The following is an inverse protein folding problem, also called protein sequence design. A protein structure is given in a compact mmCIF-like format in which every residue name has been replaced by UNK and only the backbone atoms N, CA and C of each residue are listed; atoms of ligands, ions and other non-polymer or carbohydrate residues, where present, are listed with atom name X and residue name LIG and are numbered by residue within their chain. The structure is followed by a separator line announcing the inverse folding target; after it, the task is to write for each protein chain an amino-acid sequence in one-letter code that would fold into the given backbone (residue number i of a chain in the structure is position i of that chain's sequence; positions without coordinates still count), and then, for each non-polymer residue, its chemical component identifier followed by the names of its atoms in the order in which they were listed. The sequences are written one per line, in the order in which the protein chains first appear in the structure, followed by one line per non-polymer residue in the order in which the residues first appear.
data_IF_607459545739
#
_entry.id   IF_607459545739
#
_cell.length_a   1.000
_cell.length_b   1.000
_cell.length_c   1.000
_cell.angle_alpha   90.00
_cell.angle_beta   90.00
_cell.angle_gamma   90.00
#
_symmetry.space_group_name_H-M   'P 1'
#
loop_
_entity.id
_entity.type
_entity.pdbx_description
1 polymer ?
#
# COMPACT_ATOMS: atom_id res chain seq x y z
N UNK A 1 2.20 21.14 6.22
CA UNK A 1 1.67 20.50 4.59
C UNK A 1 0.89 19.27 4.34
N UNK A 2 0.93 18.63 4.89
CA UNK A 2 0.45 17.20 4.41
C UNK A 2 -0.96 17.46 4.51
N UNK A 3 -2.07 17.83 6.11
CA UNK A 3 -3.00 18.17 6.39
C UNK A 3 -3.50 19.15 5.15
N UNK A 4 -3.04 19.89 4.98
CA UNK A 4 -3.63 21.21 4.36
C UNK A 4 -3.85 20.71 2.72
N UNK A 5 -3.36 19.47 2.70
CA UNK A 5 -4.18 19.18 0.91
C UNK A 5 -4.70 17.71 1.57
N UNK A 6 -5.56 17.71 2.62
CA UNK A 6 -6.46 16.81 2.80
C UNK A 6 -7.27 17.55 2.82
N UNK A 7 -7.72 18.45 3.93
CA UNK A 7 -8.59 19.39 3.77
C UNK A 7 -9.22 20.45 2.87
N UNK A 8 -8.07 20.35 2.38
CA UNK A 8 -8.32 21.08 0.78
C UNK A 8 -9.55 20.21 -0.38
N UNK A 9 -8.84 18.98 -0.41
CA UNK A 9 -10.01 18.54 -1.06
C UNK A 9 -11.79 18.04 -0.67
N UNK A 10 -12.16 18.05 -1.41
CA UNK A 10 -13.52 17.61 -1.50
C UNK A 10 -13.81 16.32 -0.88
N UNK A 11 -15.03 16.40 -0.42
CA UNK A 11 -15.63 14.80 0.40
C UNK A 11 -15.40 13.53 -1.00
N UNK A 12 -15.56 13.92 -2.32
CA UNK A 12 -15.20 13.03 -3.15
C UNK A 12 -14.29 12.71 -3.56
N UNK A 13 -13.59 13.71 -3.76
CA UNK A 13 -11.97 13.83 -3.84
C UNK A 13 -11.36 12.59 -3.24
N UNK A 14 -11.81 12.85 -1.86
CA UNK A 14 -11.17 12.37 -0.23
C UNK A 14 -11.40 10.81 -0.81
N UNK A 15 -12.76 10.34 -0.85
CA UNK A 15 -13.54 9.38 -0.86
C UNK A 15 -13.02 8.10 -2.12
N UNK A 16 -12.94 8.78 -3.30
CA UNK A 16 -12.20 8.45 -4.64
C UNK A 16 -10.44 8.02 -4.65
N UNK A 17 -9.92 8.75 -3.26
CA UNK A 17 -8.51 8.34 -3.29
C UNK A 17 -8.10 7.22 -2.26
N UNK A 18 -8.95 7.54 -1.34
CA UNK A 18 -8.93 5.96 -0.09
C UNK A 18 -9.44 5.13 -0.70
N UNK A 19 -10.17 4.83 -1.60
CA UNK A 19 -10.43 3.90 -2.97
C UNK A 19 -9.71 3.26 -3.69
N UNK A 20 -9.02 4.47 -4.43
CA UNK A 20 -7.18 3.87 -5.07
C UNK A 20 -6.51 3.61 -4.30
N UNK A 21 -6.32 4.32 -2.95
CA UNK A 21 -5.02 3.41 -2.39
C UNK A 21 -5.49 2.24 -1.62
N UNK A 22 -6.93 2.06 -1.18
CA UNK A 22 -6.96 0.88 -0.87
C UNK A 22 -6.76 -0.34 -2.33
N UNK A 23 -6.81 -0.06 -2.96
CA UNK A 23 -7.03 -0.96 -4.61
C UNK A 23 -5.54 -1.30 -4.71
N UNK A 24 -4.54 0.01 -4.63
CA UNK A 24 -3.51 -0.81 -4.90
C UNK A 24 -2.55 -1.15 -3.74
N UNK A 25 -2.93 -0.69 -2.33
CA UNK A 25 -2.61 -1.15 -2.11
C UNK A 25 -2.59 -3.07 -1.83
N UNK A 26 -3.85 -2.98 -2.18
CA UNK A 26 -4.31 -4.48 -2.48
C UNK A 26 -3.83 -5.51 -2.99
N UNK A 27 -3.59 -4.39 -4.67
CA UNK A 27 -2.54 -5.52 -5.83
C UNK A 27 -1.03 -5.38 -5.14
N UNK A 28 -0.33 -4.31 -4.39
CA UNK A 28 0.54 -4.46 -3.89
C UNK A 28 1.16 -5.51 -3.07
N UNK A 29 0.12 -5.82 -2.11
CA UNK A 29 -0.01 -6.96 -1.31
C UNK A 29 -0.23 -7.93 -1.86
N UNK A 30 -0.75 -8.34 -2.87
CA UNK A 30 -1.50 -9.71 -3.66
C UNK A 30 0.13 -10.11 -4.69
N UNK A 31 0.49 -9.03 -5.74
CA UNK A 31 1.87 -9.14 -5.99
C UNK A 31 3.13 -10.08 -5.14
N UNK A 32 2.93 -9.25 -3.61
CA UNK A 32 4.20 -9.34 -2.86
C UNK A 32 4.27 -10.55 -2.67
N UNK A 33 2.95 -11.36 -2.46
CA UNK A 33 2.87 -12.67 -1.41
C UNK A 33 3.44 -13.45 -2.69
N UNK A 34 3.07 -13.23 -3.99
CA UNK A 34 2.94 -13.98 -5.52
C UNK A 34 4.63 -14.23 -5.72
N UNK A 35 5.06 -12.73 -5.54
CA UNK A 35 6.92 -12.96 -5.67
C UNK A 35 7.57 -13.52 -4.32
N UNK A 36 7.16 -13.93 -3.21
CA UNK A 36 7.59 -14.44 -2.14
C UNK A 36 7.65 -15.59 -1.80
N UNK A 37 6.48 -16.64 -2.87
CA UNK A 37 6.17 -17.75 -3.37
C UNK A 37 6.98 -18.02 -3.93
N UNK A 38 7.07 -17.42 -5.23
CA UNK A 38 8.46 -17.49 -6.11
C UNK A 38 9.94 -17.61 -6.25
N UNK A 39 10.10 -16.76 -4.79
CA UNK A 39 11.65 -16.56 -4.44
C UNK A 39 11.74 -17.83 -3.37
N UNK A 40 10.87 -18.18 -2.57
CA UNK A 40 10.84 -19.13 -1.93
C UNK A 40 10.98 -20.50 -2.54
N UNK A 41 10.00 -20.81 -3.64
CA UNK A 41 10.03 -21.93 -4.26
C UNK A 41 11.90 -21.94 -4.70
N UNK A 42 12.07 -21.12 -5.57
CA UNK A 42 13.29 -21.08 -6.51
C UNK A 42 14.55 -21.17 -5.14
N UNK A 43 14.71 -20.69 -4.33
CA UNK A 43 15.40 -20.38 -3.40
C UNK A 43 15.67 -21.99 -2.72
N UNK A 44 14.55 -22.91 -2.28
CA UNK A 44 14.67 -24.02 -1.57
C UNK A 44 14.37 -25.21 -2.58
N UNK A 45 13.67 -25.49 -3.87
CA UNK A 45 13.39 -26.45 -4.84
C UNK A 45 14.60 -26.33 -5.99
N UNK A 46 14.69 -25.07 -6.32
CA UNK A 46 16.24 -24.86 -7.54
C UNK A 46 17.16 -24.83 -7.08
N UNK A 47 17.60 -24.14 -5.84
CA UNK A 47 18.80 -23.71 -4.94
C UNK A 47 19.60 -22.45 -5.91
N UNK A 48 18.62 -21.80 -5.99
CA UNK A 48 18.96 -20.52 -7.29
C UNK A 48 18.88 -19.51 -6.16
N UNK A 49 20.24 -18.93 -5.61
CA UNK A 49 20.23 -17.55 -4.60
C UNK A 49 19.94 -16.41 -5.63
N UNK A 50 20.29 -16.67 -6.96
CA UNK A 50 20.06 -14.69 -7.42
C UNK A 50 18.49 -14.64 -7.03
N UNK A 51 17.76 -15.55 -7.00
CA UNK A 51 16.46 -14.88 -6.64
C UNK A 51 15.80 -13.95 -5.21
N UNK A 52 17.40 -13.98 -4.24
CA UNK A 52 17.24 -13.15 -3.23
C UNK A 52 17.18 -11.57 -3.48
N UNK A 53 17.40 -11.05 -4.36
CA UNK A 53 17.12 -9.32 -4.20
C UNK A 53 15.76 -9.19 -4.27
N UNK A 54 14.92 -9.98 -5.05
CA UNK A 54 13.79 -9.96 -4.96
C UNK A 54 12.76 -9.82 -3.40
N UNK A 55 13.29 -10.21 -2.41
CA UNK A 55 13.05 -10.29 -0.96
C UNK A 55 13.12 -8.48 -0.85
N UNK A 56 14.22 -8.15 -1.05
CA UNK A 56 14.29 -6.55 -0.60
C UNK A 56 13.30 -5.81 -1.16
N UNK A 57 13.02 -5.99 -2.74
CA UNK A 57 11.47 -5.48 -3.76
C UNK A 57 10.31 -5.63 -3.22
N UNK A 58 10.08 -6.64 -2.28
CA UNK A 58 9.05 -7.12 -1.29
C UNK A 58 9.04 -6.27 0.31
N UNK A 59 10.30 -6.53 0.72
CA UNK A 59 10.07 -5.50 1.93
C UNK A 59 10.05 -4.03 1.06
N UNK A 60 10.70 -3.27 0.47
CA UNK A 60 10.28 -1.90 0.27
C UNK A 60 8.38 -1.54 -0.31
N UNK A 61 8.20 -2.88 -1.20
CA UNK A 61 7.25 -2.58 -1.53
C UNK A 61 6.16 -2.37 0.22
N UNK A 62 6.21 -3.12 1.16
CA UNK A 62 5.78 -3.57 2.23
C UNK A 62 5.77 -2.03 3.19
N UNK A 63 6.90 -1.23 3.00
CA UNK A 63 6.83 -0.32 3.32
C UNK A 63 6.07 0.96 2.82
N UNK A 64 6.24 0.90 1.48
CA UNK A 64 5.19 1.73 0.51
C UNK A 64 4.02 1.66 0.96
N UNK A 65 2.93 0.35 1.06
CA UNK A 65 2.05 -0.20 1.24
C UNK A 65 1.65 0.55 2.67
N UNK A 66 2.72 0.44 3.85
CA UNK A 66 2.16 0.79 5.24
C UNK A 66 2.13 2.28 5.07
N UNK A 67 2.84 3.33 4.08
CA UNK A 67 2.62 4.85 4.32
C UNK A 67 1.39 5.45 3.39
N UNK A 68 1.44 4.35 2.59
CA UNK A 68 -0.10 4.11 1.70
C UNK A 68 -1.59 4.93 2.26
N UNK A 69 -1.36 3.04 3.42
CA UNK A 69 -2.81 3.28 4.30
C UNK A 69 -2.70 3.77 5.24
N UNK A 70 -1.33 4.69 5.86
CA UNK A 70 -1.67 5.70 6.82
C UNK A 70 -2.10 6.73 6.13
N UNK A 71 -1.79 7.43 5.12
CA UNK A 71 -2.10 8.43 4.38
C UNK A 71 -3.71 7.84 4.13
N UNK A 72 -4.39 7.06 3.24
CA UNK A 72 -5.86 6.66 3.44
C UNK A 72 -6.47 6.77 4.70
N UNK A 73 -6.25 6.24 5.72
CA UNK A 73 -6.55 6.33 7.58
C UNK A 73 -7.06 7.91 7.67
N UNK A 74 -5.90 8.94 7.40
CA UNK A 74 -5.79 10.07 7.54
C UNK A 74 -7.18 10.75 6.59
N UNK A 75 -7.05 10.52 6.11
CA UNK A 75 -8.32 11.05 4.48
C UNK A 75 -9.80 10.36 4.65
N UNK A 76 -9.64 9.03 5.54
CA UNK A 76 -10.77 8.66 6.27
C UNK A 76 -10.81 9.18 7.28
N UNK A 77 -10.23 9.70 8.20
CA UNK A 77 -10.84 10.52 9.54
C UNK A 77 -11.04 11.83 9.36
N UNK A 78 -10.56 12.54 8.54
CA UNK A 78 -11.02 13.91 7.85
C UNK A 78 -12.50 13.66 7.11
N UNK A 79 -12.65 13.04 6.13
CA UNK A 79 -14.32 12.25 5.79
C UNK A 79 -15.27 11.78 6.64
N UNK A 80 -15.07 10.86 8.31
CA UNK A 80 -15.59 10.96 9.22
C UNK A 80 -15.61 12.79 9.77
N UNK A 81 -14.80 13.39 9.98
CA UNK A 81 -15.33 14.75 10.72
C UNK A 81 -16.25 15.41 10.36
N UNK A 82 -16.19 15.10 8.92
CA UNK A 82 -16.90 16.30 7.80
C UNK A 82 -18.17 15.87 8.10
N UNK A 83 -18.51 14.13 8.21
CA UNK A 83 -19.67 13.61 8.36
C UNK A 83 -20.62 13.70 9.27
N UNK A 84 -19.78 13.66 10.68
CA UNK A 84 -20.34 14.46 12.15
C UNK A 84 -20.44 15.58 12.53
N UNK A 85 -20.05 16.70 11.53
CA UNK A 85 -20.43 18.18 11.87
C UNK A 85 -21.90 18.86 10.79
#
# INVERSE_FOLDING_TARGET
MKNDKITSQSSDQLTQSIKTIKTIVGMLIGTSIVLLFTVLYLYFFKKNSSSLPLLIVTVVSAFIAIINLKQARLMQAELDSRKNS
#
